data_IF_219211423601
#
_entry.id   IF_219211423601
#
_cell.length_a   1.000
_cell.length_b   1.000
_cell.length_c   1.000
_cell.angle_alpha   90.00
_cell.angle_beta   90.00
_cell.angle_gamma   90.00
#
_symmetry.space_group_name_H-M   'P 1'
#
loop_
_entity.id
_entity.type
_entity.pdbx_description
1 polymer ?
#
# COMPACT_ATOMS: atom_id res chain seq x y z
N UNK A 1 1.09 5.91 -10.62
CA UNK A 1 0.26 4.89 -10.36
C UNK A 1 -1.07 4.57 -10.73
N UNK A 2 -1.30 3.53 -11.74
CA UNK A 2 -2.55 3.37 -12.27
C UNK A 2 -3.30 1.94 -11.20
N UNK A 3 -4.61 2.77 -10.10
CA UNK A 3 -4.92 2.06 -9.33
C UNK A 3 -6.39 1.68 -9.74
N UNK A 4 -6.76 1.94 -11.27
CA UNK A 4 -7.90 0.85 -12.05
C UNK A 4 -7.08 -0.03 -12.75
N UNK A 5 -5.82 -0.28 -12.81
CA UNK A 5 -5.36 -1.62 -13.94
C UNK A 5 -4.88 -2.27 -12.33
N UNK A 6 -4.57 -1.53 -11.37
CA UNK A 6 -4.30 -2.72 -10.04
C UNK A 6 -5.33 -3.35 -9.57
N UNK A 7 -6.65 -2.44 -9.49
CA UNK A 7 -7.85 -3.03 -9.17
C UNK A 7 -8.18 -4.11 -9.97
N UNK A 8 -7.87 -4.67 -11.34
CA UNK A 8 -8.30 -5.15 -12.22
C UNK A 8 -6.97 -6.43 -12.10
N UNK A 9 -6.03 -6.52 -11.56
CA UNK A 9 -4.57 -7.53 -11.00
C UNK A 9 -3.86 -7.20 -12.29
N UNK A 10 -3.71 -6.03 -12.92
CA UNK A 10 -2.21 -5.53 -13.23
C UNK A 10 -1.65 -4.57 -12.47
N UNK A 11 -0.13 -5.45 -12.52
CA UNK A 11 0.51 -4.35 -11.19
C UNK A 11 1.74 -3.54 -12.06
N UNK A 12 1.63 -3.48 -13.70
CA UNK A 12 2.39 -3.22 -14.42
C UNK A 12 3.11 -1.54 -14.08
N UNK A 13 2.31 -1.17 -13.19
CA UNK A 13 2.30 0.56 -13.11
C UNK A 13 2.90 0.85 -11.88
N UNK A 14 3.03 -0.45 -11.06
CA UNK A 14 3.87 -0.15 -10.00
C UNK A 14 5.27 -1.47 -9.51
N UNK A 15 5.34 -2.33 -10.65
CA UNK A 15 6.42 -2.71 -10.72
C UNK A 15 7.91 -2.18 -10.41
N UNK A 16 8.59 -2.97 -9.82
CA UNK A 16 9.58 -2.67 -9.58
C UNK A 16 9.90 -2.97 -7.73
N UNK A 17 11.07 -2.34 -7.16
CA UNK A 17 11.20 -2.74 -6.04
C UNK A 17 10.96 -1.24 -5.12
N UNK A 18 10.00 -1.69 -3.98
CA UNK A 18 9.75 -0.19 -3.10
C UNK A 18 10.06 -0.64 -1.78
N UNK A 19 11.05 0.34 -0.62
CA UNK A 19 11.69 0.17 0.13
C UNK A 19 11.12 1.54 1.12
N UNK A 20 11.10 0.88 2.80
CA UNK A 20 10.71 1.81 3.42
C UNK A 20 11.89 2.26 4.26
N UNK A 21 11.94 3.03 5.04
CA UNK A 21 12.90 4.00 6.14
C UNK A 21 13.74 2.90 6.70
N UNK A 22 12.85 2.11 7.34
CA UNK A 22 13.80 0.99 8.12
C UNK A 22 14.22 -0.27 7.01
N UNK A 23 14.39 -0.47 5.75
CA UNK A 23 15.23 -1.31 5.03
C UNK A 23 14.06 -2.30 4.90
N UNK A 24 12.70 -2.27 4.89
CA UNK A 24 12.40 -3.81 4.48
C UNK A 24 11.31 -3.15 2.91
N UNK A 25 11.85 -4.10 2.16
CA UNK A 25 11.62 -4.04 0.77
C UNK A 25 10.49 -5.00 0.42
N UNK A 26 9.42 -4.28 -0.56
CA UNK A 26 8.41 -4.92 -2.06
C UNK A 26 9.10 -4.82 -3.18
N UNK A 27 9.08 -6.30 -3.63
CA UNK A 27 9.16 -6.48 -5.27
C UNK A 27 8.01 -6.37 -6.18
N UNK A 28 7.40 -5.79 -6.94
CA UNK A 28 5.84 -6.22 -8.03
C UNK A 28 7.00 -6.50 -9.26
N UNK A 29 6.10 -6.96 -9.73
CA UNK A 29 5.91 -7.78 -11.20
C UNK A 29 4.33 -7.11 -12.02
N UNK A 30 4.66 -7.20 -13.13
CA UNK A 30 3.44 -6.98 -13.61
C UNK A 30 1.88 -8.33 -13.17
N UNK A 31 2.26 -8.72 -12.27
CA UNK A 31 1.14 -10.43 -11.53
C UNK A 31 0.98 -9.79 -10.57
N UNK A 32 1.78 -8.93 -9.77
CA UNK A 32 1.80 -8.43 -8.44
C UNK A 32 3.09 -8.62 -7.34
N UNK A 33 3.26 -9.03 -6.02
CA UNK A 33 4.04 -9.38 -5.10
C UNK A 33 4.62 -10.50 -5.56
N UNK A 34 5.94 -10.12 -5.59
CA UNK A 34 7.40 -10.96 -5.98
C UNK A 34 7.63 -11.54 -4.45
N UNK A 35 6.78 -12.85 -4.07
CA UNK A 35 7.05 -13.10 -2.85
C UNK A 35 6.33 -14.47 -2.67
N UNK A 36 7.14 -15.55 -1.94
CA UNK A 36 6.68 -16.94 -1.43
C UNK A 36 6.11 -17.26 -0.57
N UNK A 37 5.51 -16.20 -0.11
CA UNK A 37 5.02 -16.25 1.32
C UNK A 37 3.63 -15.17 1.16
N UNK A 38 3.54 -14.32 0.26
CA UNK A 38 2.23 -13.68 0.49
C UNK A 38 1.91 -13.22 -1.20
N UNK A 39 0.80 -12.59 -1.13
CA UNK A 39 0.49 -11.87 -2.30
C UNK A 39 -0.93 -10.80 -1.93
N UNK A 40 -0.85 -10.33 -2.56
CA UNK A 40 -1.92 -9.16 -2.90
C UNK A 40 -2.86 -9.39 -3.32
N UNK A 41 -4.04 -9.55 -2.21
CA UNK A 41 -5.53 -9.89 -2.85
C UNK A 41 -6.45 -8.96 -3.97
N UNK A 42 -6.96 -8.47 -4.13
CA UNK A 42 -8.29 -7.66 -4.94
C UNK A 42 -9.02 -8.02 -4.49
N UNK A 43 -9.51 -9.31 -4.23
CA UNK A 43 -11.01 -9.53 -4.14
C UNK A 43 -12.06 -8.25 -3.62
N UNK A 44 -11.24 -7.84 -2.37
CA UNK A 44 -11.95 -6.80 -1.99
C UNK A 44 -11.41 -5.38 -1.73
N UNK A 45 -10.26 -5.52 -2.54
CA UNK A 45 -9.80 -3.87 -2.88
C UNK A 45 -10.74 -2.74 -3.36
N UNK A 46 -10.21 -1.78 -3.06
CA UNK A 46 -11.86 -0.73 -3.30
C UNK A 46 -10.92 1.02 -3.39
N UNK A 47 -11.39 1.55 -4.46
CA UNK A 47 -11.01 2.79 -4.03
C UNK A 47 -11.54 3.75 -2.90
N UNK A 48 -10.81 4.42 -1.89
CA UNK A 48 -11.16 5.18 -1.05
C UNK A 48 -10.02 6.25 -1.18
N UNK A 49 -11.21 7.92 -1.26
CA UNK A 49 -10.28 9.03 -1.34
C UNK A 49 -9.13 8.96 -2.72
N UNK A 50 -9.20 8.26 -4.09
CA UNK A 50 -8.86 8.43 -4.69
C UNK A 50 -7.38 7.50 -4.81
N UNK A 51 -7.18 6.71 -3.16
CA UNK A 51 -6.12 5.53 -3.30
C UNK A 51 -6.99 4.52 -3.18
N UNK A 52 -6.25 3.38 -3.96
CA UNK A 52 -6.84 1.84 -3.39
C UNK A 52 -5.87 1.36 -2.04
N UNK A 53 -7.10 0.91 -1.57
CA UNK A 53 -6.63 0.36 -0.18
C UNK A 53 -7.11 -1.60 -0.83
N UNK A 54 -6.34 -2.75 -0.44
CA UNK A 54 -6.08 -3.57 -0.42
C UNK A 54 -5.58 -4.61 0.95
N UNK A 55 -5.85 -6.19 0.76
CA UNK A 55 -5.43 -7.19 1.54
C UNK A 55 -3.56 -7.68 0.84
N UNK A 56 -2.48 -7.52 2.04
CA UNK A 56 -1.49 -8.73 1.68
C UNK A 56 -1.95 -9.67 2.86
N UNK A 57 -2.59 -10.96 1.95
CA UNK A 57 -2.66 -12.47 2.46
C UNK A 57 -1.99 -13.29 2.25
N UNK A 58 -1.85 -14.32 3.73
CA UNK A 58 -0.68 -15.56 3.06
C UNK A 58 -0.86 -16.38 2.48
N UNK A 59 -0.23 -16.88 1.59
CA UNK A 59 -0.55 -18.05 0.61
C UNK A 59 -1.14 -19.54 1.03
N UNK A 60 -0.33 -19.75 1.92
CA UNK A 60 -0.24 -21.58 2.75
C UNK A 60 -1.44 -20.51 4.16
N UNK A 61 -2.35 -19.82 3.55
CA UNK A 61 -3.99 -19.28 4.94
C UNK A 61 -2.89 -18.44 6.08
N UNK A 62 -3.88 -17.99 6.91
CA UNK A 62 -3.18 -17.00 8.03
C UNK A 62 -3.94 -15.51 7.76
N UNK A 63 -3.62 -14.52 8.99
CA UNK A 63 -3.90 -13.75 9.02
C UNK A 63 -3.34 -12.66 7.74
N UNK A 64 -3.81 -11.38 7.31
CA UNK A 64 -3.28 -10.66 6.74
C UNK A 64 -3.06 -9.08 7.33
N UNK A 65 -2.65 -8.73 6.21
CA UNK A 65 -2.39 -7.39 6.58
C UNK A 65 -3.29 -6.61 5.56
N UNK A 66 -2.97 -5.02 5.77
CA UNK A 66 -3.24 -3.76 5.08
C UNK A 66 -2.11 -3.31 4.06
N UNK A 67 -2.87 -3.13 2.86
CA UNK A 67 -1.83 -2.63 1.94
C UNK A 67 -2.63 -1.39 1.07
N UNK A 68 -1.85 -0.19 1.17
CA UNK A 68 -2.57 0.77 0.19
C UNK A 68 -1.68 1.25 -1.22
N UNK A 69 -2.28 1.43 -1.94
CA UNK A 69 -1.85 2.17 -3.04
C UNK A 69 -2.16 3.26 -2.96
N UNK A 70 -0.98 4.60 -3.24
CA UNK A 70 -1.34 5.86 -2.98
C UNK A 70 -0.57 6.23 -4.24
N UNK A 71 -1.42 7.24 -5.11
CA UNK A 71 -0.96 7.63 -6.55
C UNK A 71 -0.23 9.00 -5.63
N UNK A 72 0.93 9.60 -6.33
CA UNK A 72 1.03 10.80 -6.28
C UNK A 72 0.39 11.83 -6.23
N UNK A 73 0.44 13.12 -5.26
CA UNK A 73 -0.40 14.06 -5.18
C UNK A 73 -2.06 13.64 -3.90
N UNK A 74 -1.73 12.58 -4.14
CA UNK A 74 -2.66 11.86 -3.18
C UNK A 74 -2.82 11.56 -1.37
N UNK A 75 -2.91 12.58 -0.65
CA UNK A 75 -2.82 11.94 0.68
C UNK A 75 -3.09 10.79 1.05
N UNK A 76 -2.90 9.88 2.03
CA UNK A 76 -3.71 9.04 2.78
C UNK A 76 -4.49 9.58 3.84
N UNK A 77 -5.84 9.17 3.91
CA UNK A 77 -7.02 9.56 4.79
C UNK A 77 -7.28 9.05 5.69
N UNK A 78 -7.87 9.81 6.75
CA UNK A 78 -8.14 9.12 7.97
C UNK A 78 -9.78 7.57 7.40
N UNK A 79 -10.11 7.58 6.36
CA UNK A 79 -11.21 6.94 5.73
C UNK A 79 -10.67 5.18 6.07
N UNK A 80 -9.79 5.10 6.09
CA UNK A 80 -8.96 3.75 6.16
C UNK A 80 -8.23 3.30 7.45
N UNK A 81 -8.14 4.29 8.26
CA UNK A 81 -7.42 3.91 9.43
C UNK A 81 -8.15 4.12 10.60
N UNK A 82 -8.61 3.56 11.09
CA UNK A 82 -9.72 3.05 12.03
C UNK A 82 -9.71 4.13 13.48
N UNK A 83 -9.10 5.24 13.50
CA UNK A 83 -8.39 5.96 14.84
C UNK A 83 -9.95 7.06 14.72
N UNK A 84 -10.55 7.42 15.60
CA UNK A 84 -11.15 9.01 15.87
C UNK A 84 -10.33 10.00 15.84
N UNK A 85 -10.81 10.96 14.77
CA UNK A 85 -10.15 11.98 14.47
C UNK A 85 -9.12 13.01 16.03
N UNK A 86 -7.73 13.00 15.35
CA UNK A 86 -6.94 13.29 16.45
C UNK A 86 -5.92 14.31 15.68
N UNK A 87 -6.76 14.73 14.50
CA UNK A 87 -5.55 15.93 13.21
C UNK A 87 -4.40 15.18 12.71
N UNK A 88 -4.65 13.91 12.34
CA UNK A 88 -3.54 13.51 11.83
C UNK A 88 -3.34 13.96 10.30
N UNK A 89 -2.20 14.34 10.04
CA UNK A 89 -1.69 14.64 8.42
C UNK A 89 -0.77 13.71 7.95
N UNK A 90 -1.10 13.02 6.62
CA UNK A 90 -0.33 12.23 6.06
C UNK A 90 1.60 13.04 6.21
N UNK A 91 2.24 12.07 7.15
CA UNK A 91 3.82 12.78 7.04
C UNK A 91 4.25 12.35 5.96
N UNK A 92 4.41 11.78 5.37
CA UNK A 92 5.14 10.98 3.62
C UNK A 92 5.54 12.09 2.62
N UNK A 93 6.08 11.82 1.57
CA UNK A 93 6.19 12.15 0.31
C UNK A 93 4.83 12.22 -0.27
N UNK A 94 4.54 13.08 -0.09
CA UNK A 94 3.06 13.43 -1.50
C UNK A 94 3.47 13.60 -2.83
N UNK A 95 4.60 14.03 -2.84
CA UNK A 95 4.97 14.37 -4.40
C UNK A 95 5.51 12.82 -5.48
N UNK A 96 5.60 11.82 -4.37
CA UNK A 96 5.58 10.63 -5.02
C UNK A 96 4.50 9.52 -4.82
N UNK A 97 4.31 8.68 -6.04
CA UNK A 97 3.95 7.33 -5.85
C UNK A 97 4.17 6.65 -4.28
N UNK A 98 3.69 6.32 -3.78
CA UNK A 98 3.55 5.30 -2.59
C UNK A 98 2.70 4.09 -2.16
N UNK A 99 3.63 3.49 -1.24
CA UNK A 99 2.80 2.05 -0.98
C UNK A 99 2.91 2.33 0.44
N UNK A 100 1.52 1.98 1.73
CA UNK A 100 1.29 2.04 3.24
C UNK A 100 1.10 0.68 3.17
N UNK A 101 1.47 0.05 4.43
CA UNK A 101 1.60 -1.47 4.52
C UNK A 101 1.37 -1.60 5.97
N UNK A 102 1.06 -2.05 6.34
CA UNK A 102 0.68 -2.24 8.25
C UNK A 102 -0.74 -3.08 8.79
N UNK A 103 -0.42 -4.02 9.87
CA UNK A 103 -1.51 -4.29 10.84
C UNK A 103 -2.54 -3.80 11.59
N UNK A 104 -1.96 -2.66 12.01
CA UNK A 104 -2.54 -1.73 12.77
C UNK A 104 -2.78 0.00 12.19
N UNK A 105 -3.70 0.73 13.31
CA UNK A 105 -3.48 2.52 13.11
C UNK A 105 -2.46 3.13 12.66
N UNK A 106 -2.47 4.02 12.08
CA UNK A 106 -1.15 4.61 11.30
C UNK A 106 -1.21 5.42 12.56
N UNK A 107 -0.29 5.52 13.71
CA UNK A 107 -0.11 6.41 14.31
C UNK A 107 1.63 7.25 14.22
N UNK A 108 0.81 8.19 13.47
CA UNK A 108 2.12 9.30 12.93
C UNK A 108 3.15 9.08 12.27
N UNK A 109 3.81 7.18 12.38
CA UNK A 109 4.62 6.84 12.00
C UNK A 109 4.87 6.51 10.30
N UNK A 110 6.06 7.02 10.04
CA UNK A 110 6.29 7.01 8.53
C UNK A 110 7.35 5.24 8.11
N UNK A 111 7.23 4.36 9.06
CA UNK A 111 7.78 2.98 8.46
C UNK A 111 7.08 2.54 8.21
N UNK A 112 5.26 2.44 7.80
CA UNK A 112 4.81 1.72 6.76
C UNK A 112 4.67 2.38 5.56
N UNK A 113 4.95 3.69 5.02
CA UNK A 113 5.22 4.11 3.57
C UNK A 113 6.50 3.27 3.09
N UNK A 114 6.20 3.37 2.08
CA UNK A 114 7.10 2.69 0.99
C UNK A 114 7.52 3.22 -0.56
N UNK A 115 8.51 3.87 -0.71
CA UNK A 115 9.02 4.57 -2.33
C UNK A 115 9.46 3.44 -2.85
N UNK A 116 9.66 4.10 -4.46
CA UNK A 116 10.22 2.89 -5.26
C UNK A 116 11.78 3.18 -5.29
N UNK A 117 12.43 2.47 -5.71
CA UNK A 117 14.01 2.20 -5.65
C UNK A 117 14.21 2.72 -6.94
N UNK A 118 15.03 3.73 -6.95
CA UNK A 118 15.69 4.03 -8.74
C UNK A 118 16.79 2.89 -9.00
#
# INVERSE_FOLDING_TARGET
MDISAIQNGDFSSVAGTWRNPTGIEFTFDKNGLVSDHSKISIEYAREIDHYLKASSVSKDGGAGAAIAFLPAGIPITMSVTSSSDNGYTDPSDTTQDRLWFGQQLINGHTDGFFYKVE
#
